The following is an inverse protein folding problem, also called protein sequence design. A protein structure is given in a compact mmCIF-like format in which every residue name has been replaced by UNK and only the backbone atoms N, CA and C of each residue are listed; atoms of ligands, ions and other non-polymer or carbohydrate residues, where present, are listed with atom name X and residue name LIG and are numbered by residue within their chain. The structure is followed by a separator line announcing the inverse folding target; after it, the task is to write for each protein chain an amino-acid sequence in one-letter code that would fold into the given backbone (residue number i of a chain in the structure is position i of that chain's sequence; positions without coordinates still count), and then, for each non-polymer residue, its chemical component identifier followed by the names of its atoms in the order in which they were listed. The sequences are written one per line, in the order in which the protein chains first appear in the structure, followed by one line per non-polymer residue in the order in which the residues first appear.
data_IF_981677617071
#
_entry.id   IF_981677617071
#
_cell.length_a   1.000
_cell.length_b   1.000
_cell.length_c   1.000
_cell.angle_alpha   90.00
_cell.angle_beta   90.00
_cell.angle_gamma   90.00
#
_symmetry.space_group_name_H-M   'P 1'
#
loop_
_entity.id
_entity.type
_entity.pdbx_description
1 polymer ?
#
# COMPACT_ATOMS: atom_id res chain seq x y z
N UNK A 1 1.14 -28.78 -18.61
CA UNK A 1 0.65 -28.37 -16.75
C UNK A 1 -0.16 -27.74 -16.80
N UNK A 2 -1.40 -27.60 -16.40
CA UNK A 2 -2.43 -26.47 -16.67
C UNK A 2 -1.82 -25.15 -15.07
N UNK A 3 -1.40 -24.03 -15.75
CA UNK A 3 -1.17 -23.23 -14.56
C UNK A 3 -2.48 -22.97 -13.67
N UNK A 4 -2.32 -23.41 -12.74
CA UNK A 4 -3.21 -23.03 -11.33
C UNK A 4 -2.94 -21.69 -11.43
N UNK A 5 -4.42 -20.91 -11.32
CA UNK A 5 -3.90 -19.12 -11.18
C UNK A 5 -3.74 -19.31 -9.87
N UNK A 6 -2.53 -18.83 -9.42
CA UNK A 6 -2.28 -18.66 -7.87
C UNK A 6 -2.93 -17.65 -7.38
N UNK A 7 -3.82 -17.88 -6.78
CA UNK A 7 -4.82 -16.66 -5.98
C UNK A 7 -4.32 -15.69 -5.40
N UNK A 8 -4.01 -14.51 -5.92
CA UNK A 8 -3.29 -13.52 -5.05
C UNK A 8 -4.49 -13.45 -3.63
N UNK A 9 -3.79 -12.79 -2.90
CA UNK A 9 -4.02 -12.41 -1.40
C UNK A 9 -4.00 -11.07 -1.30
N UNK A 10 -4.98 -10.42 -1.17
CA UNK A 10 -5.41 -9.09 -0.93
C UNK A 10 -5.81 -8.50 0.38
N UNK A 11 -4.88 -7.29 1.06
CA UNK A 11 -5.80 -6.79 2.17
C UNK A 11 -5.71 -5.04 2.11
N UNK A 12 -6.13 -4.43 2.53
CA UNK A 12 -5.77 -2.88 2.72
C UNK A 12 -5.81 -2.06 3.97
N UNK A 13 -4.91 -1.08 4.38
CA UNK A 13 -4.81 0.01 5.66
C UNK A 13 -5.73 0.98 4.95
N UNK A 14 -6.47 1.72 5.37
CA UNK A 14 -6.57 3.52 5.31
C UNK A 14 -5.57 3.86 6.81
N UNK A 15 -4.95 5.16 6.38
CA UNK A 15 -4.34 6.20 7.36
C UNK A 15 -4.34 7.65 6.91
N UNK A 16 -4.19 8.45 7.73
CA UNK A 16 -4.03 9.78 7.39
C UNK A 16 -2.59 10.30 7.37
N UNK A 17 -2.18 11.10 6.96
CA UNK A 17 -0.55 11.79 7.00
C UNK A 17 -0.79 13.20 5.96
N UNK A 18 0.22 13.99 6.96
CA UNK A 18 -0.07 15.47 6.85
C UNK A 18 1.40 15.70 5.69
N UNK A 19 1.78 14.27 4.78
CA UNK A 19 2.84 14.59 3.86
C UNK A 19 1.60 14.48 2.63
N UNK A 20 2.50 15.15 1.56
CA UNK A 20 1.80 15.23 0.27
C UNK A 20 2.67 13.56 -0.17
N UNK A 21 2.20 13.17 -1.15
CA UNK A 21 2.79 11.89 -2.12
C UNK A 21 4.15 11.51 -2.66
N UNK A 22 4.61 13.36 -2.63
CA UNK A 22 5.72 13.34 -3.19
C UNK A 22 6.90 13.28 -1.82
N UNK A 23 6.56 13.78 -0.51
CA UNK A 23 6.86 13.49 0.66
C UNK A 23 6.97 12.57 1.05
N UNK A 24 5.92 11.91 1.56
CA UNK A 24 5.57 10.13 1.21
C UNK A 24 7.00 9.63 0.66
N UNK A 25 6.94 9.97 -0.49
CA UNK A 25 7.78 9.19 -1.49
C UNK A 25 9.49 9.14 -0.49
N UNK A 26 9.78 10.36 -0.75
CA UNK A 26 10.82 10.58 0.21
C UNK A 26 11.12 10.47 1.57
N UNK A 27 10.11 9.87 2.22
CA UNK A 27 10.21 9.50 3.35
C UNK A 27 10.24 8.08 3.50
N UNK A 28 9.60 7.54 2.80
CA UNK A 28 9.49 5.63 2.53
C UNK A 28 10.66 5.73 2.42
N UNK A 29 11.46 6.09 1.21
CA UNK A 29 13.15 5.71 0.70
C UNK A 29 14.13 6.04 1.59
N UNK A 30 13.90 7.19 2.38
CA UNK A 30 14.64 7.14 3.88
C UNK A 30 14.65 6.53 4.95
N UNK A 31 13.31 5.73 5.08
CA UNK A 31 12.98 4.55 6.23
C UNK A 31 13.45 3.56 6.07
N UNK A 32 13.50 3.20 4.45
CA UNK A 32 13.98 1.92 4.06
C UNK A 32 12.66 0.82 5.19
N UNK A 33 12.65 -0.91 4.96
CA UNK A 33 13.20 -1.43 4.08
C UNK A 33 13.64 -1.24 2.60
N UNK A 34 12.03 -0.55 2.24
CA UNK A 34 12.13 -1.23 0.26
C UNK A 34 12.33 0.19 -0.36
N UNK A 35 12.64 -0.15 -2.22
CA UNK A 35 12.32 0.91 -2.94
C UNK A 35 11.16 1.13 -3.48
N UNK A 36 10.55 2.50 -3.08
CA UNK A 36 9.49 3.10 -3.68
C UNK A 36 9.87 3.48 -4.82
N UNK A 37 8.64 3.54 -6.12
CA UNK A 37 8.53 4.76 -7.20
C UNK A 37 6.98 4.98 -7.24
N UNK A 38 7.05 6.36 -7.37
CA UNK A 38 6.00 6.77 -8.13
C UNK A 38 5.39 6.55 -9.48
N UNK A 39 4.29 6.30 -9.16
CA UNK A 39 3.18 6.12 -10.30
C UNK A 39 1.93 6.97 -10.94
N UNK A 40 1.64 6.79 -12.29
CA UNK A 40 0.27 7.41 -12.75
C UNK A 40 -0.42 6.61 -13.05
N UNK A 41 -1.47 6.96 -13.34
CA UNK A 41 -2.34 6.53 -14.54
C UNK A 41 -3.72 6.73 -14.54
N UNK A 42 -4.68 6.88 -15.11
CA UNK A 42 -6.10 7.46 -15.72
C UNK A 42 -7.16 7.69 -14.54
N UNK A 43 -6.69 6.47 -14.18
CA UNK A 43 -8.39 5.72 -13.20
C UNK A 43 -7.24 6.06 -11.56
N UNK A 44 -6.57 6.26 -11.30
CA UNK A 44 -6.18 5.94 -9.67
C UNK A 44 -5.01 7.06 -9.38
N UNK A 45 -4.67 8.38 -10.37
CA UNK A 45 -4.01 9.24 -10.52
C UNK A 45 -2.99 8.97 -10.00
N UNK A 46 -1.77 9.63 -9.32
CA UNK A 46 -0.44 9.03 -8.51
C UNK A 46 -0.94 8.39 -7.36
N UNK A 47 0.13 7.68 -7.38
CA UNK A 47 0.80 6.72 -6.72
C UNK A 47 1.62 5.99 -5.88
N UNK A 48 2.64 5.37 -4.98
CA UNK A 48 3.68 5.04 -4.88
C UNK A 48 3.09 3.06 -4.94
N UNK A 49 4.04 2.86 -5.36
CA UNK A 49 4.27 0.96 -4.87
C UNK A 49 5.73 0.77 -5.02
N UNK A 50 6.13 -0.65 -4.20
CA UNK A 50 7.31 -1.08 -4.08
C UNK A 50 6.64 -2.76 -4.30
N UNK A 51 7.84 -3.61 -4.49
CA UNK A 51 7.75 -5.12 -4.83
C UNK A 51 8.87 -5.44 -3.42
N UNK A 52 8.90 -5.48 -2.52
CA UNK A 52 9.57 -6.32 -1.79
C UNK A 52 10.39 -7.19 -1.93
N UNK A 53 9.71 -8.24 -2.00
CA UNK A 53 9.73 -10.01 -2.79
C UNK A 53 9.18 -10.32 -4.06
N UNK A 54 9.68 -11.14 -4.48
CA UNK A 54 9.10 -12.03 -5.44
C UNK A 54 7.11 -12.60 -4.72
N UNK A 55 6.70 -11.76 -6.21
CA UNK A 55 5.02 -12.27 -5.58
C UNK A 55 4.75 -11.50 -4.79
N UNK A 56 5.15 -10.63 -4.12
CA UNK A 56 4.65 -9.38 -3.52
C UNK A 56 4.87 -7.73 -4.09
N UNK A 57 3.16 -6.89 -3.72
CA UNK A 57 3.09 -5.94 -4.24
C UNK A 57 2.67 -4.85 -3.38
N UNK A 58 2.86 -3.92 -3.19
CA UNK A 58 2.66 -2.97 -1.89
C UNK A 58 2.61 -1.69 -2.90
N UNK A 59 1.14 -0.57 -2.95
CA UNK A 59 0.59 0.43 -3.47
C UNK A 59 0.23 1.10 -2.18
N UNK A 60 0.39 2.20 -2.34
CA UNK A 60 -0.16 3.42 -1.90
C UNK A 60 -1.10 4.40 -2.47
N UNK A 61 -2.07 4.95 -2.55
CA UNK A 61 -2.87 5.79 -2.98
C UNK A 61 -3.32 6.93 -2.10
N UNK A 62 -3.74 8.45 -2.57
CA UNK A 62 -4.08 9.42 -2.21
C UNK A 62 -5.48 9.66 -2.54
N UNK A 63 -6.55 9.67 -1.57
CA UNK A 63 -7.75 9.77 -1.74
C UNK A 63 -8.08 11.35 -1.24
N UNK A 64 -9.22 12.08 -2.20
CA UNK A 64 -10.14 11.35 -3.16
C UNK A 64 -9.49 11.40 -4.32
N UNK A 65 -9.53 9.87 -4.64
CA UNK A 65 -9.69 9.44 -6.05
C UNK A 65 -10.78 10.05 -7.20
N UNK A 66 -10.34 10.07 -8.36
CA UNK A 66 -11.34 10.24 -8.80
C UNK A 66 -13.12 9.51 -9.65
N UNK A 67 -12.64 8.44 -8.91
CA UNK A 67 -13.46 6.96 -9.35
C UNK A 67 -13.72 6.09 -8.01
N UNK A 68 -13.10 6.61 -6.96
CA UNK A 68 -13.40 5.60 -5.60
C UNK A 68 -13.95 6.45 -4.54
N UNK A 69 -15.30 6.21 -4.15
CA UNK A 69 -16.00 7.29 -3.36
C UNK A 69 -15.78 6.50 -2.07
N UNK A 70 -14.91 7.36 -1.38
CA UNK A 70 -14.52 6.81 0.54
C UNK A 70 -15.19 7.83 1.00
N UNK A 71 -15.89 9.19 0.60
CA UNK A 71 -16.60 10.28 1.40
C UNK A 71 -15.35 11.48 1.29
N UNK A 72 -15.54 12.53 1.98
CA UNK A 72 -14.61 13.66 1.43
C UNK A 72 -13.24 13.60 2.69
N UNK A 73 -13.18 12.55 3.44
CA UNK A 73 -12.15 12.18 4.10
C UNK A 73 -10.19 12.23 3.24
N UNK A 74 -9.52 13.56 3.26
CA UNK A 74 -8.35 13.53 2.57
C UNK A 74 -7.88 12.45 3.43
N UNK A 75 -6.67 11.36 2.70
CA UNK A 75 -6.04 10.20 3.63
C UNK A 75 -5.25 9.50 2.52
N UNK A 76 -4.75 8.48 2.80
CA UNK A 76 -4.09 7.21 1.94
C UNK A 76 -4.45 5.96 2.08
N UNK A 77 -4.56 5.36 0.92
CA UNK A 77 -4.59 3.57 1.38
C UNK A 77 -3.41 2.77 1.00
N UNK A 78 -3.24 2.03 1.52
CA UNK A 78 -1.80 0.97 1.11
C UNK A 78 -2.81 -0.12 0.92
N UNK A 79 -2.67 -1.27 -0.45
CA UNK A 79 -3.03 -1.98 -0.77
C UNK A 79 -1.88 -2.93 -0.88
N UNK A 80 -2.18 -4.10 -0.39
CA UNK A 80 -1.31 -5.28 -0.02
C UNK A 80 -1.28 -6.56 -1.40
N UNK A 81 -0.34 -6.90 -1.42
CA UNK A 81 -1.01 -7.95 -2.55
C UNK A 81 0.59 -8.69 -2.60
N UNK A 82 0.06 -10.12 -2.33
CA UNK A 82 0.65 -11.60 -2.10
C UNK A 82 0.62 -13.00 -2.83
N UNK A 83 1.42 -13.86 -3.61
CA UNK A 83 1.03 -14.55 -4.10
C UNK A 83 1.36 -16.02 -2.81
N UNK A 84 1.57 -15.55 -1.60
CA UNK A 84 2.12 -16.87 -0.85
C UNK A 84 0.79 -17.00 -0.16
N UNK A 85 0.83 -17.83 0.38
CA UNK A 85 -0.53 -18.59 1.40
C UNK A 85 -0.13 -18.59 3.24
N UNK A 86 1.40 -18.23 2.97
CA UNK A 86 1.77 -18.52 4.61
C UNK A 86 1.40 -17.19 5.40
N UNK A 87 0.90 -17.88 6.47
CA UNK A 87 0.62 -16.67 7.21
C UNK A 87 1.14 -15.89 8.02
N UNK A 88 2.96 -16.61 8.28
CA UNK A 88 3.68 -15.65 9.29
C UNK A 88 4.67 -14.75 8.22
N UNK A 89 4.53 -15.40 6.75
CA UNK A 89 4.65 -14.13 5.61
C UNK A 89 4.12 -13.44 5.49
N UNK A 90 2.86 -13.40 5.65
CA UNK A 90 1.54 -12.07 5.58
C UNK A 90 2.14 -11.05 6.57
N UNK A 91 1.96 -11.72 8.30
CA UNK A 91 2.45 -11.32 9.39
C UNK A 91 3.38 -10.31 9.20
N UNK A 92 4.31 -11.12 8.86
CA UNK A 92 5.67 -10.12 8.77
C UNK A 92 5.39 -8.92 7.85
N UNK A 93 5.36 -9.04 6.72
CA UNK A 93 4.51 -8.04 5.76
C UNK A 93 3.78 -6.84 6.56
N UNK A 94 2.51 -7.48 7.17
CA UNK A 94 1.98 -6.55 7.88
C UNK A 94 2.80 -5.41 8.74
N UNK A 95 3.43 -6.15 9.91
CA UNK A 95 3.94 -5.71 10.85
C UNK A 95 5.10 -4.98 10.43
N UNK A 96 5.89 -4.75 9.06
CA UNK A 96 7.26 -4.04 8.63
C UNK A 96 6.02 -2.77 7.69
N UNK A 97 5.53 -2.82 6.90
CA UNK A 97 4.22 -1.91 6.84
C UNK A 97 3.59 -1.01 7.55
N UNK A 98 3.51 -1.69 8.89
CA UNK A 98 2.37 -0.99 9.54
C UNK A 98 3.68 -0.29 10.23
N UNK A 99 5.18 -1.19 11.13
CA UNK A 99 6.18 0.32 11.19
C UNK A 99 7.04 1.26 10.93
N UNK A 100 6.35 0.75 8.90
CA UNK A 100 7.01 1.79 8.54
C UNK A 100 6.16 3.07 7.75
N UNK A 101 5.14 2.92 7.82
CA UNK A 101 3.90 3.95 7.81
C UNK A 101 3.89 4.35 9.10
N UNK A 102 4.00 4.14 10.21
CA UNK A 102 4.63 4.59 11.64
C UNK A 102 5.73 5.96 11.57
N UNK A 103 6.34 5.32 11.28
CA UNK A 103 7.48 5.80 11.04
C UNK A 103 7.99 7.57 10.29
N UNK A 104 6.95 7.26 9.32
CA UNK A 104 7.19 8.19 8.38
C UNK A 104 5.73 9.30 8.42
N UNK A 105 5.04 9.10 9.92
CA UNK A 105 4.20 9.76 10.27
C UNK A 105 2.82 9.34 9.83
N UNK A 106 2.34 8.48 9.71
CA UNK A 106 0.80 7.92 9.32
C UNK A 106 -0.04 7.57 10.88
N UNK A 107 -0.68 8.40 11.06
CA UNK A 107 -2.02 8.09 12.12
C UNK A 107 -3.23 7.40 11.82
N UNK A 108 -4.12 7.41 12.60
CA UNK A 108 -5.56 6.54 12.13
C UNK A 108 -5.41 5.72 11.41
N UNK A 109 -4.54 4.54 11.47
CA UNK A 109 -4.43 3.52 10.79
C UNK A 109 -5.19 2.62 10.78
N UNK A 110 -6.31 1.91 9.77
CA UNK A 110 -7.46 1.19 10.11
C UNK A 110 -7.52 0.23 8.63
N UNK A 111 -7.19 -1.32 9.53
CA UNK A 111 -7.75 -2.70 7.86
C UNK A 111 -8.53 -2.23 7.52
N UNK A 112 -9.26 -2.44 6.09
CA UNK A 112 -10.05 -2.01 5.47
C UNK A 112 -10.02 -3.17 4.81
N UNK A 113 -11.58 -3.47 3.65
CA UNK A 113 -11.33 -4.32 2.57
C UNK A 113 -10.56 -3.95 1.67
N UNK A 114 -9.74 -4.63 0.78
CA UNK A 114 -9.18 -4.34 -0.68
C UNK A 114 -10.14 -3.58 -1.26
N UNK A 115 -9.73 -3.06 -2.40
CA UNK A 115 -10.52 -2.52 -3.67
C UNK A 115 -9.65 -2.51 -4.57
N UNK A 116 -10.56 -2.83 -6.03
CA UNK A 116 -9.62 -3.04 -6.94
C UNK A 116 -10.25 -2.21 -7.99
#
# INVERSE_FOLDING_TARGET
MPSNPKTSKDWAYDFASELSMEAMLEALEKAGPWTWTQRENYVEGSYLNTRPAEGVHIKINEHPQAFVDRGDQAGFSALLRTRSDDPAFRQELDQTLIELLKRVGASELVAIDPYD
#
